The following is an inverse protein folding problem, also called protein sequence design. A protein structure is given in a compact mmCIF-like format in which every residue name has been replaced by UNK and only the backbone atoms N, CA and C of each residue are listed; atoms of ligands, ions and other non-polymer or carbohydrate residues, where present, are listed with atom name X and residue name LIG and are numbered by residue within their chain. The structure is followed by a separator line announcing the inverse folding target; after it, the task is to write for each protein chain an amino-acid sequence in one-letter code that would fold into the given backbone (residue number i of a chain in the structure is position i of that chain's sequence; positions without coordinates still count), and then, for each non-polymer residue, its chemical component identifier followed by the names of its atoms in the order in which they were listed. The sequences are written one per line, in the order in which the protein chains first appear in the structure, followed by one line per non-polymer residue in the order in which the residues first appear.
data_IF_669044165838
#
_entry.id   IF_669044165838
#
_cell.length_a   1.000
_cell.length_b   1.000
_cell.length_c   1.000
_cell.angle_alpha   90.00
_cell.angle_beta   90.00
_cell.angle_gamma   90.00
#
_symmetry.space_group_name_H-M   'P 1'
#
loop_
_entity.id
_entity.type
_entity.pdbx_description
1 polymer ?
#
# COMPACT_ATOMS: atom_id res chain seq x y z
N UNK A 1 29.21 -0.18 5.92
CA UNK A 1 27.79 -0.46 5.42
C UNK A 1 27.59 1.00 4.69
N UNK A 2 27.40 0.83 3.64
CA UNK A 2 26.96 2.39 2.96
C UNK A 2 25.23 2.15 2.56
N UNK A 3 24.57 2.82 3.09
CA UNK A 3 23.05 3.00 3.49
C UNK A 3 23.42 3.76 2.09
N UNK A 4 22.95 3.14 1.24
CA UNK A 4 22.29 3.51 -0.55
C UNK A 4 20.99 4.18 -0.10
N UNK A 5 21.26 5.69 -0.18
CA UNK A 5 20.28 6.84 0.13
C UNK A 5 19.60 6.54 -1.53
N UNK A 6 18.88 5.77 -2.17
CA UNK A 6 18.26 5.62 -3.71
C UNK A 6 17.11 6.20 -3.20
N UNK A 7 16.34 6.98 -3.61
CA UNK A 7 14.75 7.22 -3.45
C UNK A 7 14.10 5.96 -3.97
N UNK A 8 13.66 5.19 -3.25
CA UNK A 8 13.09 4.16 -3.80
C UNK A 8 11.64 4.16 -4.12
N UNK A 9 11.80 4.88 -5.79
CA UNK A 9 10.33 4.65 -6.27
C UNK A 9 10.09 3.46 -6.88
N UNK A 10 8.75 3.28 -6.29
CA UNK A 10 8.35 1.97 -6.55
C UNK A 10 7.82 1.69 -8.53
N UNK A 11 7.75 0.45 -9.07
CA UNK A 11 7.34 1.11 -10.48
C UNK A 11 6.02 0.50 -10.67
N UNK A 12 5.35 0.89 -11.09
CA UNK A 12 4.13 0.55 -11.70
C UNK A 12 3.54 -0.83 -11.70
N UNK A 13 4.62 -1.96 -11.92
CA UNK A 13 3.90 -3.23 -12.10
C UNK A 13 4.08 -3.44 -10.34
N UNK A 14 5.01 -2.92 -9.40
CA UNK A 14 5.34 -3.18 -8.02
C UNK A 14 3.89 -2.41 -6.79
N UNK A 15 3.64 -1.44 -7.51
CA UNK A 15 2.46 -1.00 -7.05
C UNK A 15 1.08 -1.78 -7.28
N UNK A 16 0.59 -2.18 -8.45
CA UNK A 16 -0.38 -2.89 -8.93
C UNK A 16 -0.12 -4.33 -8.23
N UNK A 17 1.33 -5.13 -8.21
CA UNK A 17 1.12 -6.26 -7.32
C UNK A 17 0.90 -6.02 -6.02
N UNK A 18 1.61 -4.76 -4.87
CA UNK A 18 1.12 -4.64 -3.82
C UNK A 18 -0.34 -4.12 -3.62
N UNK A 19 -1.62 -3.83 -4.64
CA UNK A 19 -2.79 -3.62 -4.95
C UNK A 19 -3.56 -4.71 -4.44
N UNK A 20 -2.70 -5.51 -5.44
CA UNK A 20 -3.79 -6.65 -5.62
C UNK A 20 -3.33 -7.53 -4.31
N UNK A 21 -1.79 -7.98 -3.74
CA UNK A 21 -2.23 -8.50 -1.92
C UNK A 21 -2.66 -7.85 -1.48
N UNK A 22 -2.82 -6.81 -1.23
CA UNK A 22 -3.72 -6.37 -0.04
C UNK A 22 -5.58 -6.06 -0.75
N UNK A 23 -5.67 -6.18 -1.67
CA UNK A 23 -7.00 -6.74 -2.28
C UNK A 23 -7.55 -8.26 -1.68
N UNK A 24 -6.50 -8.94 -1.75
CA UNK A 24 -6.56 -10.57 -1.09
C UNK A 24 -6.90 -10.54 -0.05
N UNK A 25 -5.66 -10.01 1.23
CA UNK A 25 -5.87 -9.71 2.65
C UNK A 25 -7.19 -8.93 2.99
N UNK A 26 -7.22 -8.68 2.10
CA UNK A 26 -8.65 -7.76 2.51
C UNK A 26 -9.64 -8.30 2.77
N UNK A 27 -9.98 -9.13 1.34
CA UNK A 27 -11.29 -9.64 1.11
C UNK A 27 -11.28 -11.48 1.96
N UNK A 28 -9.93 -11.58 2.43
CA UNK A 28 -9.80 -13.09 3.53
C UNK A 28 -10.19 -12.72 4.63
N UNK A 29 -9.35 -11.47 4.94
CA UNK A 29 -9.70 -11.51 6.74
C UNK A 29 -10.68 -10.19 6.89
N UNK A 30 -11.23 -9.58 5.93
CA UNK A 30 -12.60 -8.64 6.59
C UNK A 30 -13.52 -9.42 5.90
N UNK A 31 -14.61 -9.70 6.59
CA UNK A 31 -15.61 -10.13 6.05
C UNK A 31 -16.78 -9.56 7.03
N UNK A 32 -16.74 -8.35 7.49
CA UNK A 32 -17.91 -7.14 8.05
C UNK A 32 -19.11 -6.99 7.22
N UNK A 33 -20.23 -6.72 7.26
CA UNK A 33 -20.90 -6.52 6.06
C UNK A 33 -20.44 -4.54 6.02
N UNK A 34 -20.59 -4.13 4.77
CA UNK A 34 -20.03 -3.08 4.28
C UNK A 34 -19.05 -3.02 3.90
N UNK A 35 -17.43 -3.73 4.32
CA UNK A 35 -16.59 -3.79 4.16
C UNK A 35 -16.03 -3.57 2.27
N UNK A 36 -17.04 -4.20 1.43
CA UNK A 36 -16.83 -3.45 -0.03
C UNK A 36 -16.78 -2.62 0.07
N UNK A 37 -17.77 -1.57 0.48
CA UNK A 37 -18.08 -0.16 0.04
C UNK A 37 -16.44 0.42 1.01
N UNK A 38 -15.74 0.18 1.37
CA UNK A 38 -14.26 0.71 2.06
C UNK A 38 -13.87 0.19 1.21
N UNK A 39 -13.48 -1.28 0.53
CA UNK A 39 -12.67 -1.65 -0.66
C UNK A 39 -12.66 -0.59 -1.62
N UNK A 40 -13.95 -1.05 -2.22
CA UNK A 40 -14.24 -0.11 -3.50
C UNK A 40 -13.67 1.49 -3.23
N UNK A 41 -13.91 2.25 -1.87
CA UNK A 41 -13.24 3.62 -1.40
C UNK A 41 -11.65 3.52 -2.03
N UNK A 42 -10.69 2.61 -1.13
CA UNK A 42 -9.69 2.53 -1.50
C UNK A 42 -8.84 2.08 -2.74
N UNK A 43 -9.53 1.41 -4.15
CA UNK A 43 -9.20 1.30 -5.27
C UNK A 43 -9.89 2.49 -6.30
N UNK A 44 -10.86 2.90 -5.83
CA UNK A 44 -11.32 4.20 -6.80
C UNK A 44 -11.30 5.16 -6.52
N UNK A 45 -11.90 5.53 -5.33
CA UNK A 45 -12.05 6.88 -4.54
C UNK A 45 -11.09 7.24 -3.71
N UNK A 46 -10.11 6.79 -3.78
CA UNK A 46 -8.55 7.27 -2.67
C UNK A 46 -7.76 6.78 -3.64
N UNK A 47 -6.23 7.78 -3.04
CA UNK A 47 -5.00 7.57 -3.76
C UNK A 47 -3.84 6.76 -2.58
N UNK A 48 -4.81 5.56 -1.74
CA UNK A 48 -4.15 5.09 -0.98
C UNK A 48 -3.29 3.73 -1.74
N UNK A 49 -3.22 3.21 -3.19
CA UNK A 49 -2.27 2.70 -4.11
C UNK A 49 -0.66 3.60 -4.09
N UNK A 50 -1.53 4.89 -4.61
CA UNK A 50 0.01 5.97 -5.28
C UNK A 50 0.49 6.62 -4.37
N UNK A 51 -0.36 6.66 -2.73
CA UNK A 51 0.05 8.34 -2.19
C UNK A 51 1.26 7.93 -1.13
N UNK A 52 2.02 8.47 -0.91
CA UNK A 52 3.44 8.20 -0.27
C UNK A 52 3.14 8.02 1.19
N UNK A 53 3.82 7.36 1.74
CA UNK A 53 3.90 7.08 3.21
C UNK A 53 3.95 8.19 4.07
N UNK A 54 5.11 8.83 3.58
CA UNK A 54 5.32 10.03 4.19
C UNK A 54 5.67 11.55 3.78
N UNK A 55 5.28 12.53 4.08
CA UNK A 55 5.47 13.81 3.31
C UNK A 55 6.73 14.36 3.28
N UNK A 56 7.36 13.81 4.49
CA UNK A 56 9.30 13.89 4.69
C UNK A 56 9.86 13.00 5.16
N UNK A 57 9.78 11.94 5.51
CA UNK A 57 10.23 11.22 6.34
C UNK A 57 10.02 9.39 4.98
N UNK A 58 10.48 8.12 5.79
CA UNK A 58 10.81 6.71 5.26
C UNK A 58 9.11 6.63 4.29
N UNK A 59 9.36 6.26 3.05
CA UNK A 59 8.53 5.80 2.26
C UNK A 59 7.41 6.97 1.56
N UNK A 60 8.57 8.26 1.31
CA UNK A 60 7.95 9.77 0.66
C UNK A 60 8.27 9.16 -0.74
N UNK A 61 8.08 8.35 -1.11
CA UNK A 61 7.81 7.69 -2.53
C UNK A 61 6.79 7.01 -3.04
N UNK A 62 6.19 7.55 -4.58
CA UNK A 62 4.76 6.78 -5.07
C UNK A 62 4.58 5.55 -4.21
N UNK A 63 3.46 5.17 -4.33
CA UNK A 63 2.86 3.58 -3.80
C UNK A 63 3.66 3.20 -2.41
N UNK A 64 4.38 4.57 -1.59
CA UNK A 64 4.95 4.14 -0.11
C UNK A 64 3.62 3.71 0.62
N UNK A 65 2.61 4.26 0.58
CA UNK A 65 1.78 4.02 1.60
C UNK A 65 1.39 2.31 2.01
N UNK A 66 0.58 2.38 0.65
CA UNK A 66 0.45 0.39 0.40
C UNK A 66 1.70 -0.04 0.64
N UNK A 67 3.08 -0.01 0.25
CA UNK A 67 4.16 -0.61 0.48
C UNK A 67 4.27 -0.82 2.09
N UNK A 68 4.03 0.28 3.21
CA UNK A 68 4.22 0.21 4.13
C UNK A 68 2.97 -0.99 4.46
N UNK A 69 1.91 -0.48 4.66
CA UNK A 69 0.60 -1.19 4.92
C UNK A 69 0.84 -2.73 4.67
N UNK A 70 1.20 -2.92 3.89
CA UNK A 70 1.76 -4.54 3.55
C UNK A 70 3.10 -5.23 4.79
N UNK A 71 4.02 -4.34 4.43
CA UNK A 71 4.78 -4.66 5.73
C UNK A 71 4.56 -4.94 7.13
N UNK A 72 3.41 -3.86 7.65
CA UNK A 72 2.90 -3.75 9.14
C UNK A 72 2.11 -5.47 8.59
N UNK A 73 1.37 -5.49 8.02
CA UNK A 73 0.60 -6.52 7.81
C UNK A 73 1.10 -8.52 8.13
N UNK A 74 2.72 -8.17 7.22
CA UNK A 74 3.38 -8.90 7.02
C UNK A 74 4.05 -9.19 8.37
N UNK A 75 4.52 -8.19 9.17
CA UNK A 75 5.28 -8.82 10.33
C UNK A 75 4.28 -9.21 11.61
N UNK A 76 2.99 -9.23 11.40
CA UNK A 76 2.16 -9.82 12.25
C UNK A 76 1.88 -11.16 12.16
#
# INVERSE_FOLDING_TARGET
MTQNNETKVLTPEQIENNKQQIIDIYRNCVKREGSDKLLDYLINKSDFFTAPASTRFHGAYDGGLAQHSLNVINAS
#
